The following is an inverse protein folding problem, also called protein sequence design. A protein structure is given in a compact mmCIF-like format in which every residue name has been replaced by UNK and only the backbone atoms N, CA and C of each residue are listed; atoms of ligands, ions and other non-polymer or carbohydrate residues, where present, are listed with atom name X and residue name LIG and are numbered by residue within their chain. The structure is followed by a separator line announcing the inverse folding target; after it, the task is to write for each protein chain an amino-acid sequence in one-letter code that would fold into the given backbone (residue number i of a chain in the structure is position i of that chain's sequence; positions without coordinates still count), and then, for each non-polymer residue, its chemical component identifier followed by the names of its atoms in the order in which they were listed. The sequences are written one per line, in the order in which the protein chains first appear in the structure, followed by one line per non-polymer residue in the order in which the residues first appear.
data_IF_814027729941
#
_entry.id   IF_814027729941
#
_cell.length_a   1.000
_cell.length_b   1.000
_cell.length_c   1.000
_cell.angle_alpha   90.00
_cell.angle_beta   90.00
_cell.angle_gamma   90.00
#
_symmetry.space_group_name_H-M   'P 1'
#
loop_
_entity.id
_entity.type
_entity.pdbx_description
1 polymer ?
#
# COMPACT_ATOMS: atom_id res chain seq x y z
N UNK A 1 -6.20 -24.42 18.60
CA UNK A 1 -6.56 -23.21 18.82
C UNK A 1 -7.87 -23.72 20.40
N UNK A 2 -7.49 -22.57 20.93
CA UNK A 2 -8.92 -22.87 22.00
C UNK A 2 -9.15 -21.46 22.47
N UNK A 3 -11.02 -21.58 23.10
CA UNK A 3 -11.44 -20.57 23.22
C UNK A 3 -10.89 -19.92 24.73
N UNK A 4 -10.85 -18.54 25.40
CA UNK A 4 -10.33 -17.84 26.51
C UNK A 4 -11.65 -17.65 26.76
N UNK A 5 -12.58 -18.64 27.62
CA UNK A 5 -13.65 -18.48 28.44
C UNK A 5 -13.58 -17.14 29.12
N UNK A 6 -12.69 -17.10 30.41
CA UNK A 6 -12.52 -15.85 31.18
C UNK A 6 -12.38 -14.73 30.97
N UNK A 7 -12.56 -14.52 29.67
CA UNK A 7 -12.17 -12.98 28.52
C UNK A 7 -13.57 -13.09 27.42
N UNK A 8 -14.29 -13.91 27.41
CA UNK A 8 -15.46 -14.28 26.77
C UNK A 8 -16.83 -13.52 27.44
N UNK A 9 -17.73 -12.76 26.84
CA UNK A 9 -19.02 -12.38 27.39
C UNK A 9 -20.10 -12.63 26.22
N UNK A 10 -20.63 -13.69 25.94
CA UNK A 10 -21.71 -13.97 24.67
C UNK A 10 -22.76 -12.76 25.11
N UNK A 11 -23.49 -12.67 26.22
CA UNK A 11 -24.49 -11.42 25.78
C UNK A 11 -23.61 -9.73 25.51
N UNK A 12 -22.68 -9.67 25.90
CA UNK A 12 -22.20 -8.43 25.50
C UNK A 12 -20.98 -8.78 24.06
N UNK A 13 -21.15 -9.85 23.15
CA UNK A 13 -20.78 -9.84 21.87
C UNK A 13 -19.28 -9.77 22.17
N UNK A 14 -18.27 -10.27 23.44
CA UNK A 14 -16.88 -10.41 23.41
C UNK A 14 -16.35 -11.60 23.29
N UNK A 15 -15.59 -11.95 22.42
CA UNK A 15 -15.24 -13.29 22.47
C UNK A 15 -13.14 -12.95 22.25
N UNK A 16 -12.74 -14.02 22.62
CA UNK A 16 -11.39 -14.17 23.31
C UNK A 16 -10.81 -15.51 22.42
N UNK A 17 -9.75 -15.58 21.80
CA UNK A 17 -9.56 -16.61 21.56
C UNK A 17 -7.52 -17.02 21.32
N UNK A 18 -7.04 -17.85 21.58
CA UNK A 18 -5.35 -18.48 21.39
C UNK A 18 -5.32 -19.41 19.88
N UNK A 19 -4.71 -19.19 19.37
CA UNK A 19 -3.91 -20.04 18.39
C UNK A 19 -2.91 -20.55 18.73
N UNK A 20 -2.08 -21.48 18.09
CA UNK A 20 -0.84 -22.10 17.97
C UNK A 20 -0.25 -22.50 17.04
N UNK A 21 0.59 -22.38 16.10
CA UNK A 21 0.92 -22.69 14.76
C UNK A 21 2.21 -23.23 15.07
N UNK A 22 2.31 -23.90 14.34
CA UNK A 22 3.93 -25.41 14.15
C UNK A 22 3.80 -25.10 12.65
N UNK A 23 5.36 -25.04 12.63
CA UNK A 23 5.95 -24.77 11.15
C UNK A 23 6.71 -26.55 10.72
N UNK A 24 6.25 -26.89 11.95
CA UNK A 24 6.95 -27.98 11.72
C UNK A 24 6.71 -29.13 13.11
N UNK A 25 7.18 -30.64 12.84
CA UNK A 25 7.07 -31.40 14.18
C UNK A 25 7.76 -31.00 15.32
N UNK A 26 8.85 -30.50 15.43
CA UNK A 26 10.10 -29.55 15.93
C UNK A 26 9.71 -28.64 16.77
N UNK A 27 8.60 -27.53 16.45
CA UNK A 27 8.41 -27.00 16.33
C UNK A 27 7.75 -26.41 17.83
N UNK A 28 8.20 -24.80 18.90
CA UNK A 28 8.23 -25.27 19.72
C UNK A 28 6.84 -24.04 20.03
N UNK A 29 5.91 -23.99 19.02
CA UNK A 29 4.90 -23.16 18.18
C UNK A 29 4.73 -21.92 18.59
N UNK A 30 3.89 -21.45 17.66
CA UNK A 30 3.68 -19.49 17.76
C UNK A 30 2.21 -19.38 17.91
N UNK A 31 2.50 -18.50 19.55
CA UNK A 31 1.03 -18.47 20.20
C UNK A 31 0.73 -17.00 19.55
N UNK A 32 -0.73 -16.99 19.14
CA UNK A 32 -1.17 -15.65 18.74
C UNK A 32 -2.54 -15.75 19.37
N UNK A 33 -3.17 -14.35 20.08
CA UNK A 33 -4.34 -14.14 21.02
C UNK A 33 -5.19 -12.82 19.82
N UNK A 34 -6.41 -13.34 19.95
CA UNK A 34 -6.92 -12.61 19.14
C UNK A 34 -8.39 -12.17 20.11
N UNK A 35 -9.02 -11.23 19.85
CA UNK A 35 -9.90 -10.56 20.40
C UNK A 35 -10.76 -9.69 19.66
N UNK A 36 -12.40 -9.51 19.83
CA UNK A 36 -13.56 -8.84 19.33
C UNK A 36 -14.50 -9.11 20.12
N UNK A 37 -14.74 -7.56 19.87
CA UNK A 37 -15.97 -6.94 20.60
C UNK A 37 -16.55 -5.59 20.08
N UNK A 38 -17.87 -5.48 20.22
CA UNK A 38 -18.70 -4.40 19.14
C UNK A 38 -17.61 -3.60 19.38
N UNK A 39 -16.92 -2.43 20.15
CA UNK A 39 -16.03 -1.46 20.21
C UNK A 39 -14.82 -1.41 19.66
N UNK A 40 -14.40 -2.73 19.27
CA UNK A 40 -12.67 -2.73 18.29
C UNK A 40 -13.06 -3.66 17.16
N UNK A 41 -14.92 -3.77 16.42
CA UNK A 41 -14.73 -4.06 14.97
C UNK A 41 -15.51 -3.33 14.24
N UNK A 42 -15.48 -2.97 12.75
CA UNK A 42 -15.84 -2.11 12.29
C UNK A 42 -17.31 -2.40 11.97
N UNK A 43 -18.19 -1.82 12.30
CA UNK A 43 -19.63 -2.02 11.94
C UNK A 43 -20.00 -2.75 10.83
N UNK A 44 -19.28 -2.76 9.69
CA UNK A 44 -19.83 -3.77 8.49
C UNK A 44 -19.67 -5.13 9.20
N UNK A 45 -18.75 -5.63 9.98
CA UNK A 45 -18.19 -7.13 11.14
C UNK A 45 -19.18 -7.26 12.05
N UNK A 46 -20.07 -6.41 12.34
CA UNK A 46 -20.62 -6.01 13.75
C UNK A 46 -22.00 -7.55 13.78
N UNK A 47 -21.71 -8.40 15.29
CA UNK A 47 -22.64 -9.82 14.74
C UNK A 47 -21.80 -10.66 14.00
N UNK A 48 -20.38 -10.40 14.08
CA UNK A 48 -19.35 -11.41 13.62
C UNK A 48 -17.93 -11.59 14.92
N UNK A 49 -18.44 -11.08 15.51
CA UNK A 49 -17.41 -10.99 16.09
C UNK A 49 -16.24 -11.67 17.19
N UNK A 50 -17.35 -12.92 17.05
CA UNK A 50 -16.78 -14.49 16.96
C UNK A 50 -15.72 -14.91 16.51
N UNK A 51 -16.03 -14.75 14.86
CA UNK A 51 -15.49 -15.06 13.82
C UNK A 51 -14.29 -14.00 13.39
N UNK A 52 -14.50 -12.65 13.75
CA UNK A 52 -13.54 -11.76 13.65
C UNK A 52 -12.23 -12.57 14.87
N UNK A 53 -12.44 -12.51 15.99
CA UNK A 53 -11.37 -12.62 17.13
C UNK A 53 -10.59 -13.94 16.96
N UNK A 54 -11.32 -15.41 16.06
CA UNK A 54 -11.19 -16.62 16.19
C UNK A 54 -9.42 -16.48 14.82
N UNK A 55 -9.81 -15.24 13.77
CA UNK A 55 -9.51 -14.78 12.49
C UNK A 55 -8.24 -14.06 12.94
N UNK A 56 -8.04 -13.65 13.54
CA UNK A 56 -7.38 -12.16 14.72
C UNK A 56 -6.17 -13.14 15.74
N UNK A 57 -6.80 -14.22 16.18
CA UNK A 57 -5.48 -15.44 16.88
C UNK A 57 -4.74 -15.92 16.16
N UNK A 58 -5.28 -16.46 15.01
CA UNK A 58 -4.47 -17.02 13.72
C UNK A 58 -3.82 -16.61 12.86
N UNK A 59 -4.15 -15.27 12.87
CA UNK A 59 -3.56 -14.25 11.72
C UNK A 59 -2.24 -13.83 12.79
N UNK A 60 -2.78 -13.45 13.96
CA UNK A 60 -1.41 -13.23 15.09
C UNK A 60 -0.19 -14.34 15.24
N UNK A 61 -0.76 -14.99 14.99
CA UNK A 61 0.20 -16.72 15.63
C UNK A 61 0.88 -16.85 13.93
N UNK A 62 0.11 -16.58 12.73
CA UNK A 62 0.79 -17.09 11.94
C UNK A 62 1.91 -16.05 11.47
N UNK A 63 1.47 -14.57 11.42
CA UNK A 63 2.78 -13.65 11.30
C UNK A 63 3.85 -14.02 12.12
N UNK A 64 3.92 -14.27 13.39
CA UNK A 64 4.57 -14.64 14.29
C UNK A 64 5.47 -15.97 14.03
N UNK A 65 4.55 -16.75 13.26
CA UNK A 65 5.49 -18.20 12.70
C UNK A 65 6.35 -17.23 11.58
N UNK A 66 5.94 -16.85 10.61
CA UNK A 66 6.21 -16.45 9.10
C UNK A 66 7.24 -15.18 9.36
N UNK A 67 7.45 -14.91 10.63
CA UNK A 67 8.12 -13.12 10.71
C UNK A 67 7.76 -12.09 9.87
N UNK A 68 6.65 -12.07 9.36
CA UNK A 68 5.40 -11.14 8.84
C UNK A 68 5.13 -9.87 9.92
N UNK A 69 5.81 -8.98 9.45
CA UNK A 69 5.67 -7.80 10.37
C UNK A 69 4.78 -7.03 10.07
N UNK A 70 3.32 -6.84 9.38
CA UNK A 70 2.64 -5.80 9.27
C UNK A 70 0.85 -6.65 9.69
N UNK A 71 0.12 -5.99 9.96
CA UNK A 71 -1.27 -6.22 10.55
C UNK A 71 -2.13 -6.41 9.67
N UNK A 72 -2.93 -7.25 9.87
CA UNK A 72 -4.23 -7.32 8.59
C UNK A 72 -5.34 -6.32 8.98
N UNK A 73 -6.26 -5.99 7.82
CA UNK A 73 -6.81 -5.02 7.92
C UNK A 73 -7.82 -5.15 9.01
N UNK A 74 -8.21 -6.43 9.49
CA UNK A 74 -9.59 -6.49 10.37
C UNK A 74 -8.84 -6.31 11.91
N UNK A 75 -7.82 -6.02 11.46
CA UNK A 75 -7.53 -5.92 13.25
C UNK A 75 -7.00 -4.23 13.21
N UNK A 76 -7.55 -3.43 12.63
CA UNK A 76 -7.60 -2.09 12.83
C UNK A 76 -9.19 -1.64 12.72
N UNK A 77 -8.68 -1.61 14.09
CA UNK A 77 -10.21 -1.22 14.70
C UNK A 77 -10.99 0.03 13.85
N UNK A 78 -12.42 -0.01 14.67
CA UNK A 78 -12.70 1.19 14.39
C UNK A 78 -11.92 2.55 13.87
N UNK A 79 -12.20 3.14 12.95
CA UNK A 79 -11.20 4.53 12.59
C UNK A 79 -11.60 5.81 12.75
N UNK A 80 -11.61 5.75 13.92
CA UNK A 80 -11.84 7.47 14.44
C UNK A 80 -10.62 7.88 13.75
N UNK A 81 -10.78 8.39 13.06
CA UNK A 81 -10.14 9.32 11.50
C UNK A 81 -8.95 10.50 12.82
N UNK A 82 -7.77 9.88 13.02
CA UNK A 82 -7.21 10.73 13.79
C UNK A 82 -6.73 12.54 13.19
N UNK A 83 -6.95 13.27 13.27
CA UNK A 83 -6.54 14.54 12.64
C UNK A 83 -4.69 14.33 12.63
N UNK A 84 -4.56 14.86 11.13
CA UNK A 84 -3.38 15.01 11.17
C UNK A 84 -2.51 15.64 12.32
N UNK A 85 -2.23 14.98 13.31
CA UNK A 85 -1.01 15.77 14.00
C UNK A 85 0.35 15.14 13.56
N UNK A 86 1.46 16.13 12.86
CA UNK A 86 2.97 16.64 12.57
C UNK A 86 3.39 15.49 13.47
N UNK A 87 4.18 14.31 13.26
CA UNK A 87 5.50 13.73 13.94
C UNK A 87 6.27 13.59 12.27
N UNK A 88 7.39 14.82 12.61
CA UNK A 88 8.58 14.16 12.13
C UNK A 88 9.22 13.15 12.01
N UNK A 89 10.24 12.57 10.95
CA UNK A 89 11.45 11.64 11.21
C UNK A 89 11.46 10.66 12.07
N UNK A 90 11.53 9.19 11.02
CA UNK A 90 12.70 8.68 10.81
C UNK A 90 12.69 7.66 9.75
N UNK A 91 13.67 7.95 8.78
CA UNK A 91 13.76 7.65 7.27
C UNK A 91 13.43 5.85 7.50
N UNK A 92 12.52 5.07 6.29
CA UNK A 92 12.72 3.97 5.89
C UNK A 92 11.75 4.12 4.69
N UNK A 93 12.40 3.52 3.36
CA UNK A 93 11.93 3.48 2.08
C UNK A 93 10.59 3.75 1.89
N UNK A 94 10.03 4.58 1.02
CA UNK A 94 8.52 4.10 0.88
C UNK A 94 8.07 3.13 0.23
N UNK A 95 7.38 2.25 0.99
CA UNK A 95 6.63 0.75 0.32
C UNK A 95 5.41 1.39 0.17
N UNK A 96 4.94 0.82 -0.98
CA UNK A 96 3.50 1.17 -1.56
C UNK A 96 2.17 0.90 -0.86
N UNK A 97 1.44 1.99 -0.10
CA UNK A 97 0.73 2.15 0.36
C UNK A 97 -0.91 1.97 -0.38
N UNK A 98 -1.46 0.65 -0.89
CA UNK A 98 -2.59 0.34 -1.76
C UNK A 98 -3.90 0.92 -0.69
N UNK A 99 -4.16 2.23 -1.02
CA UNK A 99 -5.31 3.29 -0.46
C UNK A 99 -6.11 3.98 -1.25
N UNK A 100 -7.40 3.34 -2.00
CA UNK A 100 -7.77 3.95 -2.92
C UNK A 100 -8.04 5.83 -2.09
N UNK A 101 -8.11 6.52 -2.99
CA UNK A 101 -9.00 7.40 -3.86
C UNK A 101 -8.17 8.19 -4.98
N UNK A 102 -8.11 8.00 -5.92
CA UNK A 102 -7.87 8.81 -7.26
C UNK A 102 -7.09 9.44 -7.94
N UNK A 103 -5.57 9.87 -6.95
CA UNK A 103 -4.43 10.18 -7.22
C UNK A 103 -3.44 9.06 -7.62
N UNK A 104 -3.63 8.25 -6.77
CA UNK A 104 -2.18 7.41 -6.94
C UNK A 104 -2.00 5.73 -8.35
N UNK A 105 -2.95 6.07 -9.26
CA UNK A 105 -3.45 5.71 -10.29
C UNK A 105 -2.59 6.09 -11.32
N UNK A 106 -3.04 7.42 -11.85
CA UNK A 106 -1.90 7.46 -12.94
C UNK A 106 -0.36 7.65 -12.56
N UNK A 107 -0.09 7.83 -11.43
CA UNK A 107 1.34 7.79 -10.89
C UNK A 107 1.97 6.14 -11.27
N UNK A 108 1.57 5.52 -10.37
CA UNK A 108 1.51 4.07 -10.60
C UNK A 108 1.18 3.26 -12.41
N UNK A 109 0.40 3.71 -13.07
CA UNK A 109 0.91 3.44 -14.22
C UNK A 109 1.76 4.28 -14.82
N UNK A 110 2.32 5.34 -14.66
CA UNK A 110 3.34 5.80 -15.61
C UNK A 110 4.48 4.97 -14.77
N UNK A 111 4.44 4.75 -13.44
CA UNK A 111 5.54 4.00 -13.30
C UNK A 111 5.61 2.26 -14.05
N UNK A 112 4.51 2.16 -14.13
CA UNK A 112 4.66 0.68 -14.68
C UNK A 112 4.90 0.82 -16.41
N UNK A 113 4.65 1.67 -17.32
CA UNK A 113 4.90 1.96 -18.73
C UNK A 113 6.73 2.27 -18.87
N UNK A 114 7.07 3.06 -17.86
CA UNK A 114 8.62 3.03 -17.53
C UNK A 114 9.57 1.84 -17.44
N UNK A 115 8.79 0.80 -16.24
CA UNK A 115 9.43 -0.35 -16.74
C UNK A 115 9.56 -1.41 -17.50
N UNK A 116 7.92 -1.13 -18.33
CA UNK A 116 7.49 -2.48 -19.58
C UNK A 116 8.44 -2.01 -20.54
N UNK A 117 8.79 -0.20 -20.87
CA UNK A 117 9.24 0.22 -22.03
C UNK A 117 10.87 0.22 -21.74
N UNK A 118 11.06 0.32 -20.51
CA UNK A 118 12.86 0.49 -20.09
C UNK A 118 13.08 1.97 -20.17
N UNK A 119 12.17 3.01 -19.88
CA UNK A 119 12.53 4.30 -20.34
C UNK A 119 13.26 4.87 -18.89
N UNK A 120 13.71 5.42 -19.28
CA UNK A 120 14.62 6.79 -17.74
C UNK A 120 13.79 7.28 -17.01
N UNK A 121 13.62 7.18 -16.01
CA UNK A 121 12.59 7.79 -15.27
C UNK A 121 12.68 9.29 -15.07
N UNK A 122 14.20 9.86 -15.55
CA UNK A 122 14.51 11.21 -15.40
C UNK A 122 14.35 11.90 -16.18
N UNK A 123 14.35 11.17 -17.67
CA UNK A 123 14.33 11.71 -18.77
C UNK A 123 12.47 12.13 -18.91
N UNK A 124 11.83 11.12 -18.50
CA UNK A 124 10.46 10.94 -18.57
C UNK A 124 9.55 12.04 -17.67
N UNK A 125 10.87 12.55 -16.52
CA UNK A 125 10.12 13.91 -15.81
C UNK A 125 10.35 15.08 -16.39
N UNK A 126 11.75 15.55 -17.14
CA UNK A 126 11.71 16.19 -18.06
C UNK A 126 10.94 16.49 -19.08
N UNK A 127 10.75 15.27 -19.64
CA UNK A 127 9.42 15.54 -20.75
C UNK A 127 7.85 15.77 -20.63
N UNK A 128 7.23 15.10 -19.25
CA UNK A 128 6.21 15.48 -18.43
C UNK A 128 6.58 16.89 -18.14
N UNK A 129 7.42 17.55 -17.56
CA UNK A 129 7.35 19.27 -17.16
C UNK A 129 6.90 20.04 -18.52
N UNK A 130 7.63 19.30 -19.83
CA UNK A 130 7.55 20.38 -21.13
C UNK A 130 6.04 20.15 -21.58
N UNK A 131 6.10 18.90 -21.45
CA UNK A 131 4.37 18.48 -21.90
C UNK A 131 3.48 19.05 -21.16
N UNK A 132 3.40 19.38 -20.11
CA UNK A 132 2.29 19.96 -18.89
C UNK A 132 2.65 21.24 -19.08
N UNK A 133 3.58 22.20 -19.59
CA UNK A 133 4.10 23.59 -19.47
C UNK A 133 4.17 24.05 -17.90
N UNK A 134 4.35 23.36 -17.14
CA UNK A 134 4.91 23.45 -15.74
C UNK A 134 6.56 23.23 -15.67
N UNK A 135 6.50 24.68 -14.33
CA UNK A 135 8.18 24.16 -14.08
C UNK A 135 7.98 22.85 -12.94
N UNK A 136 7.41 22.51 -12.35
CA UNK A 136 7.48 21.05 -11.74
C UNK A 136 6.48 20.46 -11.89
N UNK A 137 6.34 19.15 -11.95
CA UNK A 137 5.15 17.89 -11.96
C UNK A 137 4.03 18.36 -10.64
N UNK A 138 4.77 19.14 -9.38
CA UNK A 138 3.64 19.60 -8.23
C UNK A 138 2.89 20.34 -8.66
N UNK A 139 3.16 21.08 -9.74
CA UNK A 139 2.15 22.11 -10.05
C UNK A 139 1.08 21.90 -11.21
N UNK A 140 1.79 20.17 -11.78
CA UNK A 140 1.04 20.21 -12.65
C UNK A 140 -1.12 19.58 -12.58
N UNK A 141 -1.58 19.76 -13.43
CA UNK A 141 -3.04 19.20 -12.82
C UNK A 141 -3.23 18.23 -12.96
N UNK A 142 -4.07 17.28 -12.26
CA UNK A 142 -4.33 16.05 -12.59
C UNK A 142 -4.51 15.44 -14.15
N UNK A 143 -5.76 16.53 -14.52
CA UNK A 143 -5.87 16.20 -16.14
C UNK A 143 -4.68 16.24 -17.22
N UNK A 144 -3.67 16.76 -16.91
CA UNK A 144 -2.37 17.49 -17.67
C UNK A 144 -1.09 16.24 -17.21
N UNK A 145 -1.52 15.31 -16.23
CA UNK A 145 -0.45 14.34 -15.51
C UNK A 145 -1.10 12.59 -16.62
N UNK A 146 -3.18 13.42 -16.52
CA UNK A 146 -3.34 12.01 -17.16
C UNK A 146 -3.64 11.66 -18.29
N UNK A 147 -3.37 13.13 -19.05
CA UNK A 147 -3.51 13.02 -20.55
C UNK A 147 -1.95 13.08 -21.06
N UNK A 148 -0.92 13.04 -20.28
CA UNK A 148 0.50 12.90 -20.49
C UNK A 148 0.89 10.78 -20.38
N UNK A 149 0.35 10.79 -19.54
CA UNK A 149 0.24 9.19 -19.08
C UNK A 149 -0.05 8.37 -20.47
N UNK A 150 -1.75 8.93 -20.82
CA UNK A 150 -2.25 8.35 -22.15
C UNK A 150 -1.61 8.30 -23.32
N UNK A 151 -0.68 9.58 -23.49
CA UNK A 151 0.18 9.88 -24.89
C UNK A 151 1.32 9.16 -24.67
N UNK A 152 1.90 9.05 -23.84
CA UNK A 152 2.97 8.30 -23.16
C UNK A 152 3.11 6.70 -23.57
N UNK A 153 1.91 6.22 -22.70
CA UNK A 153 1.48 4.73 -23.30
C UNK A 153 1.15 4.77 -24.60
N UNK A 154 0.31 5.41 -25.18
CA UNK A 154 -0.08 4.88 -27.28
C UNK A 154 1.04 4.94 -27.54
N UNK A 155 1.81 6.22 -27.30
CA UNK A 155 3.37 6.52 -28.35
C UNK A 155 4.19 5.47 -28.10
N UNK A 156 4.47 4.35 -26.78
CA UNK A 156 5.07 3.62 -26.40
C UNK A 156 5.10 2.42 -26.83
N UNK A 157 3.79 2.12 -27.33
CA UNK A 157 3.11 0.96 -27.76
C UNK A 157 2.93 0.93 -29.14
N UNK A 158 3.02 1.67 -29.91
CA UNK A 158 3.18 2.17 -31.23
C UNK A 158 4.85 2.26 -31.76
N UNK A 159 6.04 2.96 -31.27
CA UNK A 159 7.15 2.86 -31.44
C UNK A 159 8.34 3.27 -30.22
N UNK A 160 8.17 1.97 -29.95
CA UNK A 160 9.55 2.59 -28.22
C UNK A 160 10.88 3.24 -28.85
N UNK A 161 11.38 2.89 -29.90
CA UNK A 161 12.52 3.62 -30.24
C UNK A 161 12.45 4.59 -30.48
N UNK A 162 11.15 5.68 -31.25
CA UNK A 162 10.71 6.61 -31.40
C UNK A 162 10.32 7.73 -30.18
N UNK A 163 10.55 6.78 -29.32
CA UNK A 163 10.24 7.44 -27.85
C UNK A 163 11.43 7.67 -27.14
N UNK A 164 12.26 6.73 -27.18
CA UNK A 164 13.54 6.71 -26.53
C UNK A 164 14.71 7.65 -27.69
N UNK A 165 14.26 7.77 -28.82
CA UNK A 165 15.20 9.00 -29.73
C UNK A 165 14.31 10.36 -29.38
N UNK A 166 13.00 10.52 -28.95
CA UNK A 166 12.77 11.79 -28.14
C UNK A 166 13.22 12.06 -26.97
N UNK A 167 13.08 10.96 -26.24
CA UNK A 167 13.56 11.12 -24.98
C UNK A 167 15.37 11.39 -24.64
N UNK A 168 15.93 11.13 -25.38
CA UNK A 168 17.34 10.79 -26.19
C UNK A 168 17.70 12.98 -26.34
N UNK A 169 16.75 13.13 -26.89
CA UNK A 169 16.92 14.78 -26.88
C UNK A 169 17.12 15.41 -25.80
N UNK A 170 16.41 15.02 -24.68
CA UNK A 170 16.58 15.77 -22.74
C UNK A 170 17.90 15.19 -22.45
N UNK A 171 18.53 14.03 -23.15
CA UNK A 171 19.66 14.06 -22.19
C UNK A 171 20.87 15.27 -22.39
N UNK A 172 20.76 16.06 -23.53
CA UNK A 172 21.63 17.35 -23.97
C UNK A 172 21.05 18.45 -23.09
N UNK A 173 20.49 18.64 -22.26
CA UNK A 173 20.08 19.95 -21.17
C UNK A 173 20.87 19.48 -19.85
N UNK A 174 21.45 18.52 -19.54
CA UNK A 174 21.93 18.33 -18.28
C UNK A 174 23.71 18.20 -18.77
N UNK A 175 24.10 19.09 -19.49
CA UNK A 175 25.82 19.40 -19.60
C UNK A 175 25.96 21.16 -19.66
N UNK A 176 24.74 21.66 -18.28
CA UNK A 176 24.99 23.38 -18.61
C UNK A 176 25.09 23.49 -17.05
N UNK A 177 25.41 22.59 -16.08
CA UNK A 177 24.90 23.49 -14.37
C UNK A 177 26.26 22.60 -13.88
N UNK A 178 27.41 22.88 -13.61
CA UNK A 178 28.61 22.67 -12.79
C UNK A 178 29.18 24.28 -11.96
#
# INVERSE_FOLDING_TARGET
MSVLREFCDPAAGRWAFKATVYRSRSCKGFVGHGDAEPSNVSELVRGAEMRVAETRAVNRALRKAYGIGICSVEEIGTSSEPAPSSRESKRLPPQPTNGNYGGPKVRDRLCQIIRQHQLDPTLVKAYATDFCGTKTLREATREQVENFVTHLADWAAKDKNAVLCQLNSYLGSKEGAA
#
